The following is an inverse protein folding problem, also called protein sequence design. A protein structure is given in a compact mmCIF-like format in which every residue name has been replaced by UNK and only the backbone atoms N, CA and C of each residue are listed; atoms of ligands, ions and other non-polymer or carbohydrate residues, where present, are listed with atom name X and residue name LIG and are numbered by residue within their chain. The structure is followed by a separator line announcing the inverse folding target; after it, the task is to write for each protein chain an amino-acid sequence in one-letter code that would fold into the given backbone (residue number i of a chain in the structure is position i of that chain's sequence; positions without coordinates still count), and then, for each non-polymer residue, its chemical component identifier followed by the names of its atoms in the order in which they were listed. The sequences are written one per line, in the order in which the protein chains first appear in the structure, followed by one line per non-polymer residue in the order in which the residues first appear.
data_IF_438375174998
#
_entry.id   IF_438375174998
#
_cell.length_a   1.000
_cell.length_b   1.000
_cell.length_c   1.000
_cell.angle_alpha   90.00
_cell.angle_beta   90.00
_cell.angle_gamma   90.00
#
_symmetry.space_group_name_H-M   'P 1'
#
loop_
_entity.id
_entity.type
_entity.pdbx_description
1 polymer ?
#
# COMPACT_ATOMS: atom_id res chain seq x y z
N UNK A 1 -7.94 -50.85 36.01
CA UNK A 1 -8.79 -49.69 34.64
C UNK A 1 -8.72 -48.52 35.51
N UNK A 2 -8.47 -47.24 35.49
CA UNK A 2 -7.98 -46.17 35.68
C UNK A 2 -8.62 -45.02 34.71
N UNK A 3 -10.19 -45.18 35.15
CA UNK A 3 -11.18 -44.00 34.46
C UNK A 3 -10.52 -42.62 34.37
N UNK A 4 -10.27 -42.09 32.67
CA UNK A 4 -9.92 -40.74 32.65
C UNK A 4 -11.06 -39.69 32.64
N UNK A 5 -11.63 -39.56 33.17
CA UNK A 5 -13.01 -38.46 32.97
C UNK A 5 -12.15 -37.12 32.45
N UNK A 6 -12.51 -36.83 31.18
CA UNK A 6 -12.17 -35.87 30.30
C UNK A 6 -13.71 -34.67 30.72
N UNK A 7 -12.99 -33.65 31.30
CA UNK A 7 -13.33 -32.52 31.52
C UNK A 7 -13.41 -31.55 30.31
N UNK A 8 -14.95 -31.57 29.61
CA UNK A 8 -15.73 -30.79 28.64
C UNK A 8 -15.63 -29.04 29.16
N UNK A 9 -14.82 -28.20 28.92
CA UNK A 9 -14.57 -26.91 29.29
C UNK A 9 -15.18 -26.79 28.22
N UNK A 10 -16.92 -26.92 28.13
CA UNK A 10 -17.62 -25.71 27.09
C UNK A 10 -17.72 -24.16 27.23
N UNK A 11 -16.12 -23.60 25.98
CA UNK A 11 -15.99 -22.35 25.84
C UNK A 11 -17.15 -21.09 25.36
N UNK A 12 -18.48 -21.22 25.48
CA UNK A 12 -19.73 -20.87 25.13
C UNK A 12 -18.75 -19.33 24.44
N UNK A 13 -18.21 -19.39 23.29
CA UNK A 13 -17.60 -18.08 22.73
C UNK A 13 -18.74 -16.91 22.36
N UNK A 14 -19.35 -16.16 23.21
CA UNK A 14 -20.16 -15.04 22.90
C UNK A 14 -19.46 -14.32 21.39
N UNK A 15 -20.55 -14.38 20.67
CA UNK A 15 -20.85 -13.82 19.40
C UNK A 15 -20.19 -12.13 19.48
N UNK A 16 -19.59 -11.63 20.13
CA UNK A 16 -19.65 -9.98 20.58
C UNK A 16 -19.60 -9.50 19.02
N UNK A 17 -21.17 -8.94 18.72
CA UNK A 17 -21.25 -8.07 17.62
C UNK A 17 -19.88 -6.97 17.27
N UNK A 18 -19.61 -6.71 16.66
CA UNK A 18 -18.73 -5.37 16.09
C UNK A 18 -19.80 -4.34 16.43
N UNK A 19 -19.31 -3.60 17.34
CA UNK A 19 -19.53 -2.37 17.73
C UNK A 19 -19.17 -0.92 16.64
N UNK A 20 -19.52 -0.09 16.44
CA UNK A 20 -19.02 1.35 16.03
C UNK A 20 -18.68 2.34 17.54
N UNK A 21 -17.95 2.82 17.30
CA UNK A 21 -17.02 3.34 18.01
C UNK A 21 -16.69 5.20 17.32
N UNK A 22 -17.17 6.07 17.81
CA UNK A 22 -16.92 7.50 16.89
C UNK A 22 -16.06 8.38 17.95
N UNK A 23 -15.07 8.86 16.96
CA UNK A 23 -13.93 10.00 17.23
C UNK A 23 -14.35 11.07 16.31
N UNK A 24 -14.40 12.05 17.54
CA UNK A 24 -14.17 13.36 16.72
C UNK A 24 -13.66 14.54 17.49
N UNK A 25 -13.16 15.94 16.91
CA UNK A 25 -12.15 16.88 17.59
C UNK A 25 -13.03 17.52 18.90
N UNK A 26 -11.99 17.74 19.91
CA UNK A 26 -12.84 18.34 21.30
C UNK A 26 -13.62 19.62 20.91
N UNK A 27 -14.49 18.91 21.53
CA UNK A 27 -16.29 19.94 21.51
C UNK A 27 -17.21 19.56 20.60
N UNK A 28 -16.76 18.67 19.75
CA UNK A 28 -17.48 17.93 18.63
C UNK A 28 -18.83 17.41 19.61
N UNK A 29 -19.10 16.48 20.29
CA UNK A 29 -19.87 16.00 21.40
C UNK A 29 -19.72 14.10 21.23
N UNK A 30 -18.99 13.75 20.29
CA UNK A 30 -18.24 12.33 19.98
C UNK A 30 -18.11 11.73 21.43
N UNK A 31 -17.85 10.39 21.73
CA UNK A 31 -17.29 9.89 22.94
C UNK A 31 -16.11 9.68 23.09
N UNK A 32 -15.40 10.03 22.08
CA UNK A 32 -13.86 9.85 22.09
C UNK A 32 -13.55 11.17 21.29
N UNK A 33 -12.43 11.87 21.71
CA UNK A 33 -11.67 13.65 21.34
C UNK A 33 -10.69 12.85 20.76
N UNK A 34 -10.21 11.65 20.43
CA UNK A 34 -8.90 10.86 20.04
C UNK A 34 -8.92 9.42 19.56
N UNK A 35 -8.24 9.16 18.58
CA UNK A 35 -8.23 7.59 17.58
C UNK A 35 -7.59 6.65 18.75
N UNK A 36 -6.49 7.08 20.00
CA UNK A 36 -5.99 6.23 20.51
C UNK A 36 -6.96 5.57 21.83
N UNK A 37 -7.38 6.40 22.48
CA UNK A 37 -8.53 6.00 23.35
C UNK A 37 -10.19 5.05 22.58
N UNK A 38 -10.58 5.32 21.81
CA UNK A 38 -11.04 4.59 21.13
C UNK A 38 -10.79 2.94 20.47
N UNK A 39 -9.58 2.61 20.17
CA UNK A 39 -8.57 1.53 19.84
C UNK A 39 -8.63 1.15 21.06
N UNK A 40 -7.87 1.42 22.35
CA UNK A 40 -8.20 0.59 23.91
C UNK A 40 -9.77 0.76 24.33
N UNK A 41 -10.60 0.94 23.83
CA UNK A 41 -11.61 0.66 24.20
C UNK A 41 -12.37 -0.08 22.95
N UNK A 42 -12.28 -0.35 21.78
CA UNK A 42 -12.35 -1.07 20.63
C UNK A 42 -12.44 -2.71 21.33
N UNK A 43 -12.97 -3.40 21.21
CA UNK A 43 -13.13 -5.16 20.86
C UNK A 43 -12.62 -5.40 19.71
N UNK A 44 -11.66 -6.37 19.59
CA UNK A 44 -11.59 -6.95 17.88
C UNK A 44 -12.71 -7.31 17.17
N UNK A 45 -12.94 -6.34 15.80
CA UNK A 45 -13.22 -6.57 15.24
C UNK A 45 -14.19 -5.48 15.23
N UNK A 46 -14.35 -4.24 15.87
CA UNK A 46 -14.95 -3.52 16.14
C UNK A 46 -14.79 -2.51 15.08
N UNK A 47 -15.14 -1.36 14.60
CA UNK A 47 -14.76 -0.17 13.64
C UNK A 47 -15.34 0.93 14.56
N UNK A 48 -14.35 1.68 14.14
CA UNK A 48 -13.81 3.17 14.78
C UNK A 48 -14.23 4.13 13.51
N UNK A 49 -15.11 4.79 13.51
CA UNK A 49 -15.41 6.05 12.63
C UNK A 49 -14.92 7.19 13.23
N UNK A 50 -13.65 8.27 12.25
CA UNK A 50 -13.07 8.89 13.13
C UNK A 50 -13.99 10.15 12.04
N UNK A 51 -14.31 10.98 12.28
CA UNK A 51 -14.55 12.35 12.24
C UNK A 51 -13.71 13.08 11.47
N UNK A 52 -14.26 14.62 10.65
CA UNK A 52 -13.74 15.42 10.23
C UNK A 52 -13.07 15.93 11.42
N UNK A 53 -11.08 16.42 11.46
CA UNK A 53 -10.73 16.67 12.39
C UNK A 53 -9.32 16.50 12.19
N UNK A 54 -8.59 16.89 13.74
CA UNK A 54 -6.93 16.65 13.43
C UNK A 54 -6.46 15.95 15.06
N UNK A 55 -5.70 14.91 14.61
CA UNK A 55 -5.98 13.83 15.97
C UNK A 55 -4.27 13.64 15.78
N UNK A 56 -3.79 12.97 16.84
CA UNK A 56 -2.86 12.46 17.52
C UNK A 56 -2.01 10.95 16.75
N UNK A 57 -0.96 10.60 16.98
CA UNK A 57 -0.46 9.33 16.35
C UNK A 57 -0.84 7.96 17.30
N UNK A 58 -1.24 6.97 16.93
CA UNK A 58 -1.69 5.88 17.39
C UNK A 58 -1.05 4.58 17.11
N UNK A 59 -0.81 3.47 17.81
CA UNK A 59 -0.76 2.25 18.43
C UNK A 59 -1.79 1.20 17.97
N UNK A 60 -2.03 0.18 16.74
CA UNK A 60 -3.07 -0.36 16.93
C UNK A 60 -2.78 -2.44 16.54
N UNK A 61 -2.89 -3.35 17.67
CA UNK A 61 -2.39 -4.48 17.92
C UNK A 61 -3.48 -5.04 18.11
N UNK A 62 -4.37 -5.18 17.78
CA UNK A 62 -5.99 -5.85 17.09
C UNK A 62 -6.39 -5.62 16.05
N UNK A 63 -7.37 -6.22 15.36
CA UNK A 63 -8.04 -6.66 14.16
C UNK A 63 -9.15 -5.75 14.45
N UNK A 64 -9.04 -4.31 13.49
CA UNK A 64 -10.06 -2.79 13.81
C UNK A 64 -10.45 -2.92 12.38
N UNK A 65 -11.22 -2.08 11.99
CA UNK A 65 -11.41 -0.90 11.03
C UNK A 65 -11.76 0.49 11.35
N UNK A 66 -10.51 1.00 11.21
CA UNK A 66 -10.29 2.65 11.44
C UNK A 66 -10.38 3.68 10.45
N UNK A 67 -12.02 3.99 9.84
CA UNK A 67 -12.37 4.37 8.88
C UNK A 67 -12.29 5.93 9.35
N UNK A 68 -11.61 6.92 8.48
CA UNK A 68 -11.91 8.32 8.19
C UNK A 68 -13.12 9.04 7.49
N UNK A 69 -13.43 10.02 7.69
CA UNK A 69 -13.80 10.39 6.75
C UNK A 69 -13.64 10.60 5.64
N UNK A 70 -12.20 11.17 5.26
CA UNK A 70 -11.69 10.74 3.81
C UNK A 70 -10.20 12.01 4.24
N UNK A 71 -8.90 11.56 3.52
CA UNK A 71 -7.83 11.81 3.58
C UNK A 71 -7.93 13.42 3.17
N UNK A 72 -8.49 14.16 2.82
CA UNK A 72 -8.92 15.47 3.08
C UNK A 72 -9.49 16.19 4.10
N UNK A 73 -9.99 15.67 5.09
CA UNK A 73 -11.24 15.75 6.26
C UNK A 73 -10.10 15.58 7.96
N UNK A 74 -9.97 14.49 7.64
CA UNK A 74 -9.06 13.72 8.89
C UNK A 74 -7.44 13.90 8.67
N UNK A 75 -7.03 14.35 10.00
CA UNK A 75 -4.97 14.62 9.50
C UNK A 75 -4.57 14.06 10.99
N UNK A 76 -3.80 13.11 10.83
CA UNK A 76 -2.94 12.31 11.99
C UNK A 76 -1.83 13.42 11.79
N UNK A 77 -1.22 13.65 13.25
CA UNK A 77 -0.31 14.14 13.53
C UNK A 77 0.66 13.96 14.56
N UNK A 78 2.24 13.59 14.82
CA UNK A 78 2.95 13.54 15.78
C UNK A 78 2.53 15.09 17.36
N UNK A 79 1.82 14.65 18.31
CA UNK A 79 1.76 15.64 19.36
C UNK A 79 3.28 15.60 20.39
N UNK A 80 4.33 15.75 19.29
CA UNK A 80 5.75 15.26 20.17
C UNK A 80 6.95 16.05 19.57
N UNK A 81 7.89 16.65 20.10
CA UNK A 81 9.04 17.10 19.91
C UNK A 81 9.48 16.34 18.97
N UNK A 82 9.28 15.68 18.14
CA UNK A 82 10.09 15.36 16.69
C UNK A 82 10.99 14.12 17.87
N UNK A 83 10.92 13.59 18.59
CA UNK A 83 11.60 12.51 19.05
C UNK A 83 11.82 11.29 18.48
N UNK A 84 13.05 10.54 17.87
CA UNK A 84 13.63 9.60 16.99
C UNK A 84 12.89 8.69 17.96
N UNK A 85 11.68 7.66 17.05
CA UNK A 85 11.55 6.35 17.31
C UNK A 85 9.74 6.40 17.39
N UNK A 86 8.95 7.61 17.01
CA UNK A 86 7.83 7.61 16.83
C UNK A 86 6.96 7.54 15.26
N UNK A 87 6.22 6.48 15.33
CA UNK A 87 5.33 6.59 13.76
C UNK A 87 4.07 7.03 14.05
N UNK A 88 3.63 8.03 12.90
CA UNK A 88 2.31 8.31 13.01
C UNK A 88 1.06 7.19 13.33
N UNK A 89 1.35 6.60 12.85
CA UNK A 89 0.49 5.10 12.65
C UNK A 89 1.73 3.73 13.12
N UNK A 90 1.43 3.30 14.16
CA UNK A 90 1.81 1.87 13.75
C UNK A 90 0.73 0.69 14.41
N UNK A 91 0.70 -0.43 13.02
CA UNK A 91 0.00 -1.61 13.42
C UNK A 91 0.86 -2.91 13.47
N UNK A 92 0.91 -3.62 14.46
CA UNK A 92 0.79 -4.87 14.28
C UNK A 92 0.36 -6.16 15.18
N UNK A 93 1.50 -7.16 15.00
CA UNK A 93 0.45 -8.24 15.73
C UNK A 93 -0.60 -8.88 15.32
N UNK A 94 -1.17 -8.47 13.91
CA UNK A 94 -2.23 -8.75 13.58
C UNK A 94 -2.17 -10.20 12.95
N UNK A 95 -3.31 -10.93 13.69
CA UNK A 95 -3.20 -12.55 13.77
C UNK A 95 -3.79 -13.06 11.88
N UNK A 96 -3.25 -14.04 11.91
CA UNK A 96 -3.47 -15.02 9.79
C UNK A 96 -4.75 -14.70 9.79
N UNK A 97 -5.38 -14.80 10.61
CA UNK A 97 -7.39 -15.10 10.62
C UNK A 97 -7.87 -13.79 10.57
N UNK A 98 -7.11 -12.31 10.54
CA UNK A 98 -7.52 -11.48 10.70
C UNK A 98 -7.07 -10.31 9.84
N UNK A 99 -8.33 -9.28 9.80
CA UNK A 99 -7.80 -7.98 9.24
C UNK A 99 -7.75 -6.65 9.95
N UNK A 100 -6.88 -5.81 9.32
CA UNK A 100 -7.06 -4.56 10.41
C UNK A 100 -7.14 -3.56 8.97
N UNK A 101 -8.29 -2.95 8.86
CA UNK A 101 -8.09 -1.46 7.92
C UNK A 101 -7.87 -0.39 7.95
N UNK A 102 -7.56 0.60 7.74
CA UNK A 102 -6.81 2.01 7.91
C UNK A 102 -7.31 2.69 6.75
N UNK A 103 -8.19 3.62 6.78
CA UNK A 103 -8.60 4.65 5.56
C UNK A 103 -8.74 5.94 5.95
N UNK A 104 -9.00 6.84 4.75
CA UNK A 104 -9.71 7.69 5.07
C UNK A 104 -8.44 8.96 5.61
N UNK A 105 -7.85 9.24 6.09
CA UNK A 105 -6.54 9.51 6.44
C UNK A 105 -5.38 10.36 6.05
N UNK A 106 -4.76 11.62 6.59
CA UNK A 106 -4.01 12.10 6.04
C UNK A 106 -3.09 11.68 7.28
N UNK A 107 -1.64 11.91 6.72
CA UNK A 107 -0.80 11.93 7.96
C UNK A 107 0.22 12.80 7.37
N UNK A 108 0.70 13.25 8.54
CA UNK A 108 1.77 14.73 8.15
C UNK A 108 2.21 15.24 9.24
N UNK A 109 3.49 16.11 9.51
CA UNK A 109 4.08 16.67 10.44
C UNK A 109 3.40 18.01 10.77
N UNK A 110 3.54 18.18 12.01
CA UNK A 110 2.72 19.83 12.45
C UNK A 110 4.07 20.28 13.03
N UNK A 111 5.37 20.11 12.78
CA UNK A 111 6.48 20.59 13.45
C UNK A 111 7.68 20.82 12.63
N UNK A 112 8.37 21.55 13.14
CA UNK A 112 10.10 22.09 13.32
C UNK A 112 10.68 20.74 12.33
N UNK A 113 11.92 21.09 11.34
CA UNK A 113 12.61 20.44 10.89
C UNK A 113 13.28 19.20 11.42
N UNK A 114 13.10 19.11 12.76
CA UNK A 114 13.73 17.45 13.36
C UNK A 114 13.14 16.68 12.79
N UNK A 115 14.35 16.03 12.21
CA UNK A 115 14.74 14.42 11.83
C UNK A 115 14.20 13.32 12.25
N UNK A 116 13.21 13.07 12.10
CA UNK A 116 12.21 11.24 12.41
C UNK A 116 13.41 10.90 11.81
N UNK A 117 13.52 9.87 12.49
CA UNK A 117 14.21 8.00 11.66
C UNK A 117 13.19 7.20 11.29
N UNK A 118 11.67 7.13 11.51
CA UNK A 118 11.14 6.56 11.40
C UNK A 118 9.85 6.87 10.56
N UNK A 119 9.52 6.02 9.66
CA UNK A 119 8.38 6.32 8.76
C UNK A 119 6.89 6.82 9.36
N UNK A 120 6.12 7.77 8.46
CA UNK A 120 4.64 8.05 9.11
C UNK A 120 4.17 7.23 9.46
N UNK A 121 3.63 6.21 8.67
CA UNK A 121 2.77 4.42 8.92
C UNK A 121 4.15 3.04 9.11
N UNK A 122 4.09 2.76 10.02
CA UNK A 122 4.51 1.39 10.39
C UNK A 122 4.09 0.22 10.48
N UNK A 123 3.93 -0.66 9.49
CA UNK A 123 3.59 -2.11 9.97
C UNK A 123 4.50 -3.17 10.00
N UNK A 124 4.17 -4.40 10.87
CA UNK A 124 5.26 -5.08 11.21
C UNK A 124 4.22 -6.42 12.19
N UNK A 125 5.30 -7.48 11.78
CA UNK A 125 4.74 -8.70 12.25
C UNK A 125 3.36 -8.86 12.20
N UNK A 126 2.82 -8.79 10.75
CA UNK A 126 1.46 -9.24 10.97
C UNK A 126 1.51 -10.15 10.02
N UNK A 127 0.69 -11.25 10.48
CA UNK A 127 0.33 -12.46 9.70
C UNK A 127 -1.12 -12.32 8.88
N UNK A 128 -1.47 -11.65 9.23
CA UNK A 128 -3.34 -11.25 9.04
C UNK A 128 -3.04 -10.21 7.86
N UNK A 129 -4.08 -10.05 6.81
CA UNK A 129 -4.35 -8.72 6.32
C UNK A 129 -4.10 -7.27 6.78
N UNK A 130 -3.26 -6.70 5.67
CA UNK A 130 -3.18 -4.72 5.93
C UNK A 130 -3.99 -4.47 4.84
N UNK A 131 -5.29 -3.55 5.31
CA UNK A 131 -6.19 -2.97 4.20
C UNK A 131 -5.86 -1.49 4.22
N UNK A 132 -5.22 -0.78 3.58
CA UNK A 132 -4.91 0.45 3.42
C UNK A 132 -5.79 0.92 2.37
N UNK A 133 -6.32 2.42 2.83
CA UNK A 133 -7.30 2.99 1.69
C UNK A 133 -7.75 4.35 1.30
N UNK A 134 -7.31 5.54 0.61
CA UNK A 134 -7.34 6.60 0.60
C UNK A 134 -6.64 7.04 2.14
N UNK A 135 -5.11 7.08 2.21
CA UNK A 135 -4.25 7.46 3.14
C UNK A 135 -3.49 8.34 2.20
N UNK A 136 -3.28 9.15 3.05
CA UNK A 136 -2.63 10.65 1.96
C UNK A 136 -0.80 10.54 2.92
N UNK A 137 0.05 10.20 2.75
CA UNK A 137 1.22 10.57 3.71
C UNK A 137 2.06 11.06 3.31
N UNK A 138 2.09 12.96 3.83
CA UNK A 138 3.26 13.94 3.70
C UNK A 138 4.38 13.43 4.30
N UNK A 139 4.95 13.57 3.42
CA UNK A 139 6.41 12.98 4.46
C UNK A 139 7.20 14.68 4.87
N UNK A 140 7.98 15.07 6.06
CA UNK A 140 8.34 16.27 6.05
C UNK A 140 9.52 16.57 4.63
N UNK A 141 9.86 18.41 4.98
CA UNK A 141 10.79 18.71 3.96
C UNK A 141 12.20 18.09 4.79
N UNK A 142 12.50 18.11 5.24
CA UNK A 142 14.19 16.75 6.09
C UNK A 142 13.68 16.23 7.01
N UNK A 143 13.75 14.77 6.35
CA UNK A 143 14.25 13.75 6.88
C UNK A 143 14.66 12.66 6.21
N UNK A 144 14.89 11.14 6.72
CA UNK A 144 15.57 9.90 6.01
C UNK A 144 14.15 9.86 6.16
N UNK A 145 13.06 9.71 5.97
CA UNK A 145 11.51 9.00 6.44
C UNK A 145 11.05 9.07 5.50
N UNK A 146 10.64 7.01 5.05
CA UNK A 146 9.47 6.84 3.85
C UNK A 146 8.16 7.19 4.83
N UNK A 147 7.72 7.30 3.88
CA UNK A 147 6.08 7.41 4.23
C UNK A 147 5.42 6.24 5.30
N UNK A 148 5.59 4.99 4.37
CA UNK A 148 4.96 3.63 4.41
C UNK A 148 5.54 3.14 4.70
N UNK A 149 6.27 1.83 5.72
CA UNK A 149 6.85 1.15 6.03
C UNK A 149 6.53 -0.40 6.15
N UNK A 150 6.24 -1.52 5.87
CA UNK A 150 5.84 -2.77 6.01
C UNK A 150 7.17 -3.71 6.06
N UNK A 151 6.96 -4.27 7.55
CA UNK A 151 8.16 -5.29 7.58
C UNK A 151 7.75 -6.69 8.15
N UNK A 152 7.97 -7.69 7.90
CA UNK A 152 7.53 -8.73 7.97
C UNK A 152 6.37 -9.24 8.44
N UNK A 153 5.43 -8.80 6.91
CA UNK A 153 3.69 -8.76 6.84
C UNK A 153 3.55 -9.66 6.15
N UNK A 154 2.48 -10.55 6.22
CA UNK A 154 2.13 -11.60 5.34
C UNK A 154 0.89 -10.70 3.79
N UNK A 155 0.68 -9.83 4.61
CA UNK A 155 -0.15 -8.94 3.90
C UNK A 155 -0.18 -7.57 3.76
N UNK A 156 -0.38 -6.66 2.78
CA UNK A 156 -0.37 -5.73 3.03
C UNK A 156 -0.92 -4.76 1.78
N UNK A 157 -2.52 -4.59 1.61
CA UNK A 157 -3.21 -4.23 0.77
C UNK A 157 -3.62 -2.71 0.66
N UNK A 158 -2.90 -2.24 -0.32
CA UNK A 158 -2.86 -0.52 -0.66
C UNK A 158 -3.91 -0.43 -1.84
N UNK A 159 -4.72 0.70 -1.71
CA UNK A 159 -5.83 1.24 -2.73
C UNK A 159 -5.86 2.42 -2.63
N UNK A 160 -5.33 3.53 -3.63
CA UNK A 160 -5.57 5.10 -3.67
C UNK A 160 -4.58 5.87 -2.88
N UNK A 161 -3.53 5.14 -2.54
CA UNK A 161 -2.36 6.07 -1.57
C UNK A 161 -1.82 6.91 -2.34
N UNK A 162 -1.59 8.02 -1.42
CA UNK A 162 -0.62 8.69 -1.59
C UNK A 162 0.16 9.50 -1.04
N UNK A 163 1.47 8.59 -1.36
CA UNK A 163 2.90 8.58 -0.27
C UNK A 163 3.51 9.37 -1.09
N UNK A 164 4.32 10.30 -0.71
CA UNK A 164 5.11 11.21 -1.12
C UNK A 164 6.26 11.31 0.10
N UNK A 165 7.78 11.04 -0.48
CA UNK A 165 8.70 10.67 0.05
C UNK A 165 9.37 12.14 0.73
N UNK A 166 10.52 11.49 1.88
CA UNK A 166 11.15 13.18 1.95
C UNK A 166 11.98 13.77 1.39
N UNK A 167 12.11 14.96 1.40
CA UNK A 167 12.86 15.92 0.55
C UNK A 167 14.23 16.00 1.63
N UNK A 168 15.27 15.61 0.89
CA UNK A 168 16.38 16.00 1.24
C UNK A 168 17.06 14.09 2.19
N UNK A 169 16.02 13.56 2.07
CA UNK A 169 15.71 12.21 2.40
C UNK A 169 16.16 10.80 1.47
N UNK A 170 17.18 9.43 1.87
CA UNK A 170 17.30 8.99 1.33
C UNK A 170 15.99 7.34 1.20
N UNK A 171 15.27 8.01 2.67
CA UNK A 171 13.97 7.22 2.91
C UNK A 171 12.82 6.70 1.31
N UNK A 172 12.66 5.93 0.72
CA UNK A 172 12.06 5.73 0.03
C UNK A 172 10.30 6.30 0.56
N UNK A 173 9.26 6.43 -0.56
CA UNK A 173 7.83 6.80 0.00
C UNK A 173 7.03 5.36 0.73
N UNK A 174 7.16 3.89 -0.01
CA UNK A 174 7.40 3.10 0.49
C UNK A 174 8.49 1.79 0.18
N UNK A 175 8.50 1.53 1.71
CA UNK A 175 8.98 0.19 1.74
C UNK A 175 9.00 -1.18 2.33
N UNK A 176 9.20 -1.81 1.46
CA UNK A 176 8.24 -3.39 1.84
C UNK A 176 9.88 -4.01 2.06
N UNK A 177 10.04 -5.04 3.48
CA UNK A 177 10.46 -6.01 4.07
C UNK A 177 10.42 -7.31 4.71
N UNK A 178 10.42 -8.55 3.82
CA UNK A 178 9.93 -9.75 3.86
C UNK A 178 8.59 -9.60 3.96
N UNK A 179 8.12 -8.71 3.04
CA UNK A 179 6.53 -8.79 2.92
C UNK A 179 5.91 -8.81 1.64
N UNK A 180 4.67 -9.01 1.72
CA UNK A 180 3.46 -9.23 0.03
C UNK A 180 2.82 -7.65 0.18
N UNK A 181 3.45 -7.22 -1.08
CA UNK A 181 2.33 -6.01 -0.69
C UNK A 181 1.66 -6.05 -2.50
N UNK A 182 0.39 -5.80 -2.42
CA UNK A 182 -1.09 -5.32 -3.13
C UNK A 182 -0.90 -4.18 -3.80
N UNK A 183 -0.86 -3.13 -4.04
CA UNK A 183 -1.01 -1.71 -4.84
C UNK A 183 -2.12 -1.80 -6.18
N UNK A 184 -2.78 -0.41 -5.41
CA UNK A 184 -3.82 -0.46 -6.94
C UNK A 184 -3.95 1.39 -7.05
N UNK A 185 -4.40 1.72 -7.91
CA UNK A 185 -4.72 2.55 -7.89
C UNK A 185 -3.87 4.12 -7.17
N UNK A 186 -2.77 3.59 -6.72
CA UNK A 186 -1.88 4.63 -5.77
C UNK A 186 -0.71 5.56 -6.67
N UNK A 187 -0.79 7.13 -5.93
CA UNK A 187 0.32 7.45 -6.37
C UNK A 187 1.72 7.65 -5.68
N UNK A 188 2.75 7.70 -5.50
CA UNK A 188 4.32 7.39 -4.84
C UNK A 188 5.24 8.18 -5.66
N UNK A 189 5.51 9.32 -4.71
CA UNK A 189 6.53 9.54 -5.36
C UNK A 189 8.06 9.63 -4.28
N UNK A 190 9.21 9.46 -4.64
CA UNK A 190 10.12 9.47 -3.90
C UNK A 190 10.85 10.94 -3.52
N UNK A 191 11.03 11.14 -2.57
CA UNK A 191 11.70 12.52 -2.33
C UNK A 191 12.45 13.19 -2.73
N UNK A 192 12.64 14.26 -3.20
CA UNK A 192 13.72 15.01 -3.65
C UNK A 192 14.58 15.67 -3.25
N UNK A 193 15.40 15.63 -3.08
CA UNK A 193 17.07 16.13 -2.52
C UNK A 193 17.03 17.40 -2.88
N UNK A 194 17.41 18.17 -1.71
CA UNK A 194 18.16 19.56 -1.91
C UNK A 194 19.05 19.31 -1.79
N UNK A 195 20.50 20.04 -2.24
CA UNK A 195 21.79 20.09 -2.34
C UNK A 195 22.11 19.08 -3.23
N UNK A 196 23.55 18.31 -2.44
CA UNK A 196 24.38 17.52 -3.35
C UNK A 196 23.68 15.85 -3.16
N UNK A 197 22.70 16.21 -2.51
CA UNK A 197 21.77 14.56 -2.11
C UNK A 197 21.53 14.02 -3.83
N UNK A 198 20.91 12.63 -4.24
CA UNK A 198 20.16 12.77 -4.63
C UNK A 198 19.23 12.20 -4.01
N UNK A 199 17.67 12.14 -4.78
CA UNK A 199 16.44 11.99 -4.16
C UNK A 199 16.50 10.23 -3.97
N UNK A 200 15.15 10.17 -3.42
CA UNK A 200 14.67 8.95 -3.10
C UNK A 200 13.93 7.96 -3.92
N UNK A 201 13.81 6.39 -3.29
CA UNK A 201 12.45 5.53 -4.26
C UNK A 201 11.51 5.86 -4.35
N UNK A 202 10.57 5.72 -4.91
CA UNK A 202 8.71 5.82 -4.89
C UNK A 202 8.59 4.56 -4.07
N UNK A 203 9.26 3.18 -4.69
CA UNK A 203 8.96 1.99 -3.89
C UNK A 203 10.32 1.06 -3.90
N UNK A 204 10.59 0.81 -2.64
CA UNK A 204 11.55 -0.37 -2.43
C UNK A 204 11.90 -1.29 -1.51
N UNK A 205 12.38 -2.56 -2.20
CA UNK A 205 11.51 -3.97 -2.20
C UNK A 205 12.75 -4.57 -1.82
N UNK A 206 12.79 -5.31 -0.32
CA UNK A 206 13.82 -5.76 0.07
C UNK A 206 13.66 -7.67 0.53
N UNK A 207 13.79 -8.34 -0.29
CA UNK A 207 13.19 -9.65 0.26
C UNK A 207 11.62 -9.96 -0.43
N UNK A 208 11.42 -8.74 -0.75
CA UNK A 208 9.36 -9.03 -0.55
C UNK A 208 9.03 -8.81 -2.30
N UNK A 209 7.64 -9.61 -1.84
CA UNK A 209 6.81 -9.33 -3.37
C UNK A 209 6.17 -8.49 -3.51
N UNK A 210 5.76 -7.54 -4.59
CA UNK A 210 5.32 -6.85 -5.11
C UNK A 210 4.18 -6.76 -6.28
N UNK A 211 3.06 -7.07 -5.97
CA UNK A 211 1.97 -6.60 -7.10
C UNK A 211 1.65 -5.02 -7.14
N UNK A 212 1.85 -4.17 -8.54
CA UNK A 212 1.19 -3.12 -9.03
C UNK A 212 0.54 -2.64 -10.06
N UNK A 213 -0.62 -2.20 -9.45
CA UNK A 213 -1.62 -2.21 -10.51
C UNK A 213 -2.45 -0.78 -10.94
N UNK A 214 -2.22 -0.61 -11.92
CA UNK A 214 -3.15 1.11 -12.06
C UNK A 214 -2.86 1.96 -11.63
N UNK A 215 -1.13 1.86 -11.37
CA UNK A 215 -0.28 3.05 -10.21
C UNK A 215 0.56 3.75 -11.15
N UNK A 216 0.83 4.95 -10.00
CA UNK A 216 2.09 5.94 -10.55
C UNK A 216 3.30 5.76 -9.87
N UNK A 217 4.33 5.75 -10.30
CA UNK A 217 5.53 5.64 -9.32
C UNK A 217 6.74 6.52 -9.94
N UNK A 218 7.04 7.34 -8.77
CA UNK A 218 7.91 8.28 -9.46
C UNK A 218 9.04 8.44 -8.65
N UNK A 219 10.49 8.18 -8.90
CA UNK A 219 11.53 8.18 -8.23
C UNK A 219 12.10 9.95 -8.19
N UNK A 220 12.43 10.11 -6.55
CA UNK A 220 12.52 11.54 -6.92
C UNK A 220 13.89 12.23 -7.10
N UNK A 221 14.09 13.47 -7.40
CA UNK A 221 14.49 14.04 -8.01
C UNK A 221 15.85 14.42 -7.61
N UNK A 222 17.19 14.39 -8.32
CA UNK A 222 18.38 14.80 -7.69
C UNK A 222 18.32 16.45 -7.21
N UNK A 223 19.07 16.83 -6.14
CA UNK A 223 19.08 18.12 -5.40
C UNK A 223 20.29 18.84 -6.43
N UNK A 224 19.88 20.58 -5.98
CA UNK A 224 20.78 20.92 -6.60
C UNK A 224 22.61 21.30 -5.93
N UNK A 225 23.15 21.74 -6.86
CA UNK A 225 24.64 22.79 -6.25
C UNK A 225 25.50 21.62 -6.08
N UNK A 226 25.51 20.19 -6.57
CA UNK A 226 26.88 19.64 -7.36
C UNK A 226 27.14 20.16 -8.30
N UNK A 227 28.46 20.46 -8.78
CA UNK A 227 29.41 20.60 -9.84
C UNK A 227 28.93 19.71 -11.18
N UNK A 228 28.68 18.07 -10.57
CA UNK A 228 27.89 18.16 -12.00
C UNK A 228 25.89 17.42 -12.11
N UNK A 229 25.44 18.00 -11.09
CA UNK A 229 24.19 17.87 -10.64
C UNK A 229 24.30 16.67 -10.03
N UNK A 230 23.27 16.57 -8.91
CA UNK A 230 22.95 15.14 -8.57
C UNK A 230 21.57 14.13 -8.99
N UNK A 231 22.45 12.85 -8.90
CA UNK A 231 21.40 12.32 -9.65
C UNK A 231 19.98 11.96 -9.20
N UNK A 232 19.23 11.83 -10.29
CA UNK A 232 17.80 11.45 -9.97
C UNK A 232 17.74 10.02 -9.17
N UNK A 233 16.46 9.55 -8.49
CA UNK A 233 16.67 8.38 -8.32
C UNK A 233 15.58 7.23 -8.87
N UNK A 234 15.98 6.09 -8.69
CA UNK A 234 14.99 5.25 -9.33
C UNK A 234 13.83 5.24 -8.83
N UNK A 235 12.04 5.19 -9.55
CA UNK A 235 11.32 5.20 -8.88
C UNK A 235 10.87 3.74 -8.28
N UNK A 236 11.63 2.47 -8.77
CA UNK A 236 11.09 1.11 -8.06
C UNK A 236 13.13 0.84 -8.17
N UNK A 237 13.03 0.13 -6.37
CA UNK A 237 14.62 -0.82 -6.56
C UNK A 237 13.72 -1.75 -5.71
N UNK A 238 14.13 -2.96 -6.35
CA UNK A 238 14.26 -4.36 -5.91
C UNK A 238 15.22 -5.04 -5.84
N UNK A 239 15.75 -5.32 -4.30
CA UNK A 239 17.09 -6.14 -3.96
C UNK A 239 16.63 -7.56 -3.61
N UNK A 240 17.70 -8.09 -3.33
CA UNK A 240 18.02 -9.85 -2.77
C UNK A 240 16.63 -10.43 -3.56
N UNK A 241 16.06 -11.60 -3.06
CA UNK A 241 15.20 -12.44 -3.67
C UNK A 241 13.97 -11.34 -4.24
N UNK A 242 13.59 -10.57 -4.10
CA UNK A 242 12.55 -9.65 -4.24
C UNK A 242 11.76 -9.97 -5.58
N UNK A 243 10.36 -10.24 -5.79
CA UNK A 243 9.44 -10.54 -6.55
C UNK A 243 8.88 -9.28 -6.99
N UNK A 244 8.94 -8.39 -8.24
CA UNK A 244 7.71 -7.59 -8.58
C UNK A 244 6.87 -7.63 -9.75
N UNK A 245 6.10 -7.65 -10.06
CA UNK A 245 4.86 -7.89 -10.80
C UNK A 245 4.16 -6.34 -11.07
N UNK A 246 4.49 -5.83 -12.41
CA UNK A 246 3.60 -4.56 -12.61
C UNK A 246 2.96 -4.68 -13.98
N UNK A 247 0.86 -4.33 -13.24
CA UNK A 247 -0.08 -4.36 -14.11
C UNK A 247 -0.16 -3.05 -14.57
N UNK A 248 -0.58 -2.83 -15.98
CA UNK A 248 -0.92 -1.32 -15.99
C UNK A 248 -1.87 -0.89 -15.98
N UNK A 249 -2.90 -0.65 -16.76
CA UNK A 249 -4.33 0.23 -16.65
C UNK A 249 -4.57 1.93 -16.67
N UNK A 250 -5.16 2.49 -16.96
CA UNK A 250 -5.07 3.89 -16.62
C UNK A 250 -4.32 4.92 -15.96
N UNK A 251 -3.07 5.75 -16.67
CA UNK A 251 -2.82 6.34 -15.79
C UNK A 251 -1.33 5.38 -14.89
N UNK A 252 -1.42 4.72 -15.39
CA UNK A 252 0.30 3.46 -14.94
C UNK A 252 1.50 3.89 -15.38
N UNK A 253 2.60 4.49 -14.41
CA UNK A 253 3.61 5.07 -14.94
C UNK A 253 4.57 4.70 -13.93
N UNK A 254 5.95 4.29 -14.57
CA UNK A 254 7.04 4.33 -13.41
C UNK A 254 7.70 5.11 -14.14
N UNK A 255 8.40 6.13 -13.82
CA UNK A 255 9.28 7.19 -13.94
C UNK A 255 10.88 7.15 -12.86
N UNK A 256 12.00 7.69 -13.71
CA UNK A 256 12.81 7.90 -12.56
C UNK A 256 12.76 9.18 -12.21
N UNK A 257 13.29 9.65 -11.22
CA UNK A 257 13.71 11.27 -11.13
C UNK A 257 14.42 12.00 -11.55
N UNK A 258 14.16 13.30 -11.90
CA UNK A 258 14.74 14.42 -12.98
C UNK A 258 16.44 14.32 -12.09
N UNK A 259 17.28 14.20 -12.88
CA UNK A 259 18.98 14.73 -12.17
C UNK A 259 18.10 16.25 -11.93
N UNK A 260 19.24 16.54 -10.79
CA UNK A 260 19.47 17.97 -10.15
C UNK A 260 20.17 19.04 -10.83
N UNK A 261 19.47 20.46 -11.53
CA UNK A 261 20.76 21.12 -11.94
C UNK A 261 22.39 21.21 -10.86
N UNK A 262 23.47 21.35 -11.50
CA UNK A 262 24.63 21.13 -11.39
C UNK A 262 25.10 22.41 -12.06
N UNK A 263 25.09 23.40 -11.59
CA UNK A 263 25.82 24.78 -12.00
C UNK A 263 25.12 24.88 -13.96
N UNK A 264 26.22 24.42 -15.08
CA UNK A 264 26.33 23.93 -15.97
C UNK A 264 25.43 22.81 -16.37
N UNK A 265 25.65 21.94 -15.72
CA UNK A 265 25.06 20.78 -16.06
C UNK A 265 23.78 20.03 -15.53
N UNK A 266 23.06 18.96 -16.47
CA UNK A 266 21.45 18.41 -16.09
C UNK A 266 22.48 16.93 -15.57
N UNK A 267 21.92 16.45 -13.86
CA UNK A 267 22.57 15.55 -13.47
C UNK A 267 21.78 14.40 -14.26
N UNK A 268 22.46 13.01 -14.03
CA UNK A 268 22.02 12.01 -15.09
C UNK A 268 20.22 11.54 -14.30
N UNK A 269 19.76 11.10 -15.08
CA UNK A 269 17.91 11.40 -14.84
C UNK A 269 18.13 9.67 -13.85
N UNK A 270 17.23 9.51 -13.16
CA UNK A 270 17.00 8.26 -12.33
C UNK A 270 16.22 7.23 -13.25
N UNK A 271 16.96 5.83 -12.75
CA UNK A 271 16.38 4.87 -13.49
C UNK A 271 14.70 4.70 -13.27
N UNK A 272 13.51 4.38 -14.34
CA UNK A 272 12.35 3.91 -14.32
C UNK A 272 12.42 2.37 -13.25
N UNK A 273 12.85 1.91 -13.07
CA UNK A 273 12.95 0.33 -12.68
C UNK A 273 14.89 0.11 -12.76
N UNK A 274 14.78 -0.24 -11.07
CA UNK A 274 16.10 -0.78 -11.15
C UNK A 274 16.02 -2.77 -10.00
N UNK A 275 16.24 -3.62 -10.86
CA UNK A 275 16.06 -4.94 -10.36
C UNK A 275 17.45 -5.59 -10.10
N UNK A 276 17.80 -5.60 -9.03
CA UNK A 276 19.30 -6.68 -8.88
C UNK A 276 19.45 -7.70 -7.90
N UNK A 277 20.47 -8.22 -7.87
CA UNK A 277 20.66 -9.24 -7.26
C UNK A 277 19.82 -10.45 -8.12
N UNK A 278 19.09 -11.26 -7.03
CA UNK A 278 18.07 -12.71 -7.67
C UNK A 278 16.44 -11.94 -7.59
N UNK A 279 16.18 -11.00 -7.68
CA UNK A 279 15.04 -10.27 -8.00
C UNK A 279 14.87 -10.56 -9.42
N UNK A 280 13.37 -11.09 -9.42
CA UNK A 280 12.39 -11.55 -10.71
C UNK A 280 11.80 -9.92 -10.84
N UNK A 281 11.81 -9.76 -12.03
CA UNK A 281 10.52 -8.35 -12.35
C UNK A 281 9.61 -8.87 -13.46
N UNK A 282 8.13 -8.71 -13.85
CA UNK A 282 7.31 -8.93 -14.48
C UNK A 282 7.00 -7.88 -15.23
N UNK A 283 6.88 -7.14 -16.03
CA UNK A 283 6.07 -6.06 -16.91
C UNK A 283 4.73 -6.07 -17.63
N UNK A 284 3.75 -5.65 -17.67
CA UNK A 284 2.55 -5.71 -18.88
C UNK A 284 3.16 -4.53 -19.75
N UNK A 285 3.57 -4.83 -21.00
CA UNK A 285 3.33 -3.55 -22.24
C UNK A 285 2.31 -2.60 -22.10
N UNK A 286 1.42 -2.36 -21.02
CA UNK A 286 0.19 -1.46 -20.97
C UNK A 286 0.91 -0.33 -19.83
N UNK A 287 2.42 -0.55 -19.36
CA UNK A 287 2.79 0.02 -18.22
C UNK A 287 4.06 1.06 -18.87
N UNK A 288 3.35 2.29 -18.77
CA UNK A 288 4.40 3.34 -19.31
C UNK A 288 5.27 3.52 -18.53
N UNK A 289 6.86 3.43 -19.04
CA UNK A 289 8.08 3.46 -18.68
C UNK A 289 8.47 4.81 -19.11
N UNK A 290 8.97 5.93 -18.46
CA UNK A 290 9.66 6.53 -18.60
C UNK A 290 10.85 6.98 -17.83
N UNK A 291 11.81 6.54 -18.45
CA UNK A 291 13.57 6.02 -17.83
C UNK A 291 14.33 4.67 -18.69
N UNK A 292 15.27 4.85 -18.36
CA UNK A 292 16.12 3.81 -18.55
C UNK A 292 16.02 2.17 -17.53
N UNK A 293 15.41 1.28 -17.56
CA UNK A 293 15.49 -0.07 -17.54
C UNK A 293 16.81 -0.27 -17.06
N UNK A 294 17.11 -0.91 -15.61
CA UNK A 294 18.49 -1.22 -15.40
C UNK A 294 18.20 -2.88 -15.09
N UNK A 295 18.57 -3.99 -15.53
CA UNK A 295 18.08 -5.12 -15.02
C UNK A 295 19.54 -5.74 -15.56
N UNK A 296 20.62 -5.93 -14.38
CA UNK A 296 22.33 -6.60 -15.07
C UNK A 296 22.17 -8.19 -15.14
N UNK A 297 20.49 -8.82 -14.44
CA UNK A 297 20.43 -10.12 -14.43
C UNK A 297 20.00 -10.76 -15.06
N UNK A 298 19.49 -9.90 -16.57
CA UNK A 298 18.08 -10.22 -17.15
C UNK A 298 17.36 -11.03 -17.04
N UNK A 299 16.73 -10.28 -16.10
CA UNK A 299 15.67 -10.58 -15.20
C UNK A 299 14.20 -10.18 -15.40
N UNK A 300 14.42 -9.18 -16.25
CA UNK A 300 13.11 -8.08 -16.52
C UNK A 300 12.38 -8.71 -17.82
N UNK A 301 11.56 -9.29 -17.54
CA UNK A 301 10.42 -10.39 -18.90
C UNK A 301 9.33 -9.42 -19.32
N UNK A 302 9.98 -8.60 -20.20
CA UNK A 302 8.38 -7.89 -21.00
C UNK A 302 7.16 -9.21 -21.54
N UNK A 303 5.92 -8.90 -20.33
CA UNK A 303 4.84 -9.94 -20.49
C UNK A 303 4.31 -9.41 -21.95
N UNK A 304 3.75 -10.36 -22.82
CA UNK A 304 3.16 -9.66 -24.06
C UNK A 304 1.70 -9.35 -23.40
N UNK A 305 1.63 -9.92 -22.41
CA UNK A 305 0.49 -9.92 -21.68
C UNK A 305 -0.31 -8.76 -21.02
N UNK A 306 -1.22 -8.19 -21.82
CA UNK A 306 -2.29 -7.16 -20.57
C UNK A 306 -3.02 -8.29 -19.49
N UNK A 307 -2.33 -7.92 -18.82
CA UNK A 307 -2.72 -8.66 -17.21
C UNK A 307 -4.46 -8.71 -17.28
N UNK A 308 -5.15 -9.00 -16.94
CA UNK A 308 -6.88 -9.04 -16.69
C UNK A 308 -6.98 -7.83 -16.22
N UNK A 309 -7.23 -6.77 -16.37
CA UNK A 309 -7.60 -5.62 -15.56
C UNK A 309 -9.46 -5.53 -15.59
N UNK A 310 -9.15 -5.27 -14.48
CA UNK A 310 -10.98 -5.31 -14.27
C UNK A 310 -11.39 -3.93 -13.57
N UNK A 311 -12.08 -3.53 -14.41
CA UNK A 311 -12.37 -2.06 -14.29
C UNK A 311 -14.43 -2.06 -14.03
N UNK A 312 -14.33 -1.22 -13.38
CA UNK A 312 -16.30 -0.77 -12.99
C UNK A 312 -16.12 0.77 -13.83
N UNK A 313 -17.48 0.12 -14.44
CA UNK A 313 -18.29 1.68 -14.91
C UNK A 313 -18.54 2.94 -14.07
N UNK A 314 -18.93 2.23 -12.97
CA UNK A 314 -19.16 3.25 -11.58
C UNK A 314 -18.74 2.27 -10.22
N UNK A 315 -18.07 3.47 -9.05
CA UNK A 315 -18.98 2.74 -7.74
C UNK A 315 -20.15 2.12 -7.41
N UNK A 316 -19.92 1.24 -6.66
CA UNK A 316 -21.04 0.63 -6.10
C UNK A 316 -21.88 1.43 -5.41
N UNK A 317 -22.65 2.37 -5.74
CA UNK A 317 -23.24 3.45 -5.45
C UNK A 317 -23.78 3.07 -3.75
N UNK A 318 -24.85 2.07 -4.18
CA UNK A 318 -25.71 1.48 -2.99
C UNK A 318 -25.85 0.54 -2.96
N UNK A 319 -26.25 -0.71 -1.82
CA UNK A 319 -27.30 -2.12 -2.34
C UNK A 319 -27.85 -2.17 -3.60
N UNK A 320 -28.02 -2.99 -4.21
CA UNK A 320 -29.13 -3.33 -5.17
C UNK A 320 -28.46 -2.42 -6.60
N UNK A 321 -27.98 -1.61 -6.08
CA UNK A 321 -27.53 -0.65 -7.66
C UNK A 321 -26.71 -1.81 -8.49
N UNK A 322 -27.18 -1.82 -10.00
CA UNK A 322 -26.38 -2.49 -10.82
C UNK A 322 -24.63 -2.21 -11.09
N UNK A 323 -24.04 -2.75 -11.29
CA UNK A 323 -22.61 -2.18 -11.83
C UNK A 323 -22.02 -3.31 -13.40
N UNK A 324 -21.68 -2.55 -14.05
CA UNK A 324 -21.10 -3.44 -14.97
C UNK A 324 -19.46 -3.80 -14.96
N UNK A 325 -19.14 -5.19 -15.10
CA UNK A 325 -17.30 -5.16 -14.65
C UNK A 325 -16.68 -5.50 -16.14
N UNK A 326 -16.02 -4.42 -16.60
CA UNK A 326 -14.93 -4.23 -17.66
C UNK A 326 -13.95 -5.11 -17.44
N UNK A 327 -13.53 -6.22 -18.27
CA UNK A 327 -12.13 -7.11 -17.99
C UNK A 327 -11.80 -6.63 -19.66
N UNK A 328 -10.31 -6.06 -19.30
CA UNK A 328 -9.28 -5.94 -20.40
C UNK A 328 -8.39 -7.03 -20.27
N UNK A 329 -7.63 -7.53 -21.13
CA UNK A 329 -6.74 -8.64 -21.55
C UNK A 329 -6.32 -9.15 -22.94
N UNK A 330 -5.70 -10.32 -23.06
CA UNK A 330 -5.30 -10.71 -24.45
C UNK A 330 -6.54 -11.21 -24.70
N UNK A 331 -6.84 -11.19 -25.88
CA UNK A 331 -7.73 -11.34 -26.62
C UNK A 331 -7.71 -13.06 -26.87
N UNK A 332 -9.29 -13.75 -26.65
CA UNK A 332 -9.37 -14.93 -26.47
C UNK A 332 -9.06 -15.64 -24.88
N UNK A 333 -7.99 -14.91 -23.96
CA UNK A 333 -8.19 -15.24 -22.80
C UNK A 333 -9.58 -15.54 -22.03
N UNK A 334 -9.80 -16.82 -21.45
CA UNK A 334 -10.84 -17.10 -20.17
C UNK A 334 -10.64 -15.76 -19.40
N UNK A 335 -11.62 -15.08 -19.25
CA UNK A 335 -11.78 -14.09 -17.86
C UNK A 335 -12.85 -14.54 -16.90
N UNK A 336 -12.34 -15.36 -15.69
CA UNK A 336 -13.52 -15.49 -14.69
C UNK A 336 -13.72 -14.64 -13.66
N UNK A 337 -14.79 -13.93 -13.60
CA UNK A 337 -15.62 -13.30 -12.17
C UNK A 337 -16.25 -13.83 -10.81
N UNK A 338 -15.39 -13.61 -10.02
CA UNK A 338 -15.83 -14.36 -8.45
C UNK A 338 -16.40 -13.03 -7.70
N UNK A 339 -17.13 -13.24 -6.93
CA UNK A 339 -17.64 -12.32 -6.20
C UNK A 339 -17.63 -13.27 -4.92
N UNK A 340 -16.61 -12.42 -3.57
CA UNK A 340 -17.00 -12.95 -2.50
C UNK A 340 -17.39 -11.84 -1.63
N UNK A 341 -18.04 -12.39 -0.59
CA UNK A 341 -18.32 -10.97 0.48
C UNK A 341 -17.48 -10.51 1.31
N UNK A 342 -16.03 -11.74 1.68
CA UNK A 342 -15.18 -11.58 2.45
C UNK A 342 -13.81 -11.72 1.65
N UNK A 343 -12.48 -11.04 1.82
CA UNK A 343 -11.34 -11.91 1.82
C UNK A 343 -11.16 -12.82 2.17
N UNK A 344 -10.40 -13.85 1.54
CA UNK A 344 -9.85 -15.21 2.28
C UNK A 344 -8.69 -14.21 3.25
N UNK A 345 -9.04 -15.62 5.04
CA UNK A 345 -7.94 -15.27 5.48
C UNK A 345 -6.45 -15.13 5.54
N UNK A 346 -6.08 -15.89 4.39
CA UNK A 346 -5.44 -15.94 3.59
C UNK A 346 -5.10 -15.90 1.99
N UNK A 347 -4.70 -15.17 1.34
CA UNK A 347 -4.98 -15.57 -0.48
C UNK A 347 -4.62 -16.46 -0.49
N UNK A 348 -4.60 -17.66 -1.41
CA UNK A 348 -4.25 -19.00 -2.26
C UNK A 348 -3.66 -18.65 -3.52
N UNK A 349 -2.91 -19.20 -3.99
CA UNK A 349 -2.55 -19.32 -5.80
C UNK A 349 -3.80 -20.15 -6.28
N UNK A 350 -3.79 -19.32 -7.14
CA UNK A 350 -5.21 -20.55 -8.47
C UNK A 350 -4.06 -21.31 -9.36
N UNK A 351 -3.87 -22.75 -9.56
CA UNK A 351 -2.70 -23.26 -10.19
C UNK A 351 -3.05 -22.27 -11.41
N UNK A 352 -2.15 -22.21 -12.61
CA UNK A 352 -2.35 -21.49 -13.32
C UNK A 352 -2.93 -20.04 -13.67
N UNK A 353 -2.54 -19.62 -12.61
CA UNK A 353 -3.03 -17.83 -12.42
C UNK A 353 -1.88 -17.60 -11.58
N UNK A 354 -1.18 -16.60 -12.76
CA UNK A 354 0.23 -15.84 -12.02
C UNK A 354 -0.51 -14.31 -11.08
N UNK A 355 -0.31 -14.70 -9.57
CA UNK A 355 -1.51 -14.15 -8.54
C UNK A 355 -1.53 -14.24 -7.40
N UNK A 356 -1.78 -14.09 -6.61
CA UNK A 356 -2.30 -14.25 -4.93
C UNK A 356 -4.39 -14.07 -5.43
N UNK A 357 -5.12 -15.06 -5.11
CA UNK A 357 -6.34 -14.70 -4.88
C UNK A 357 -6.83 -14.63 -3.21
N UNK A 358 -7.09 -13.29 -3.19
CA UNK A 358 -8.02 -13.01 -1.54
C UNK A 358 -9.53 -12.99 -1.59
N UNK A 359 -9.41 -14.19 -2.21
CA UNK A 359 -11.08 -14.30 -2.25
C UNK A 359 -11.20 -15.70 -1.31
N UNK A 360 -12.14 -15.57 -0.23
CA UNK A 360 -12.82 -16.67 0.42
C UNK A 360 -13.53 -17.44 -0.12
N UNK A 361 -12.52 -18.84 -0.50
CA UNK A 361 -12.55 -19.47 -1.57
C UNK A 361 -14.20 -20.44 -0.95
N UNK A 362 -14.45 -20.41 0.33
CA UNK A 362 -15.52 -21.11 0.71
C UNK A 362 -17.19 -20.55 0.75
N UNK A 363 -17.07 -18.86 0.40
CA UNK A 363 -17.80 -18.02 -0.02
C UNK A 363 -17.71 -16.85 -1.26
N UNK A 364 -17.01 -17.66 -2.00
CA UNK A 364 -16.98 -17.00 -3.13
C UNK A 364 -17.66 -17.58 -4.20
N UNK A 365 -18.43 -17.20 -5.30
CA UNK A 365 -19.47 -17.41 -6.17
C UNK A 365 -18.91 -17.07 -7.51
N UNK A 366 -18.33 -17.67 -8.20
CA UNK A 366 -18.15 -17.88 -9.69
C UNK A 366 -19.33 -17.11 -10.21
N UNK A 367 -19.16 -15.92 -10.95
CA UNK A 367 -20.49 -15.24 -11.61
C UNK A 367 -20.87 -15.45 -12.73
N UNK A 368 -19.53 -15.28 -13.77
CA UNK A 368 -19.73 -15.49 -14.96
C UNK A 368 -18.10 -16.11 -15.98
N UNK A 369 -17.92 -16.21 -16.50
CA UNK A 369 -16.91 -16.77 -17.45
C UNK A 369 -17.41 -16.58 -19.08
N UNK A 370 -16.47 -15.45 -19.05
CA UNK A 370 -16.61 -15.28 -20.63
C UNK A 370 -15.11 -15.06 -21.08
N UNK A 371 -14.71 -15.07 -22.55
CA UNK A 371 -13.47 -15.44 -22.88
C UNK A 371 -13.25 -13.89 -23.71
N UNK A 372 -12.55 -13.05 -23.89
CA UNK A 372 -11.87 -11.54 -24.19
C UNK A 372 -12.13 -11.79 -25.36
N UNK A 373 -12.82 -10.92 -26.05
CA UNK A 373 -13.11 -10.61 -27.45
C UNK A 373 -11.77 -10.16 -28.23
N UNK A 374 -11.64 -9.58 -29.49
CA UNK A 374 -10.96 -10.12 -30.72
C UNK A 374 -10.12 -8.44 -29.88
N UNK A 375 -10.66 -7.75 -29.08
CA UNK A 375 -10.41 -6.27 -29.01
C UNK A 375 -9.46 -6.30 -27.27
N UNK A 376 -9.18 -7.74 -26.53
CA UNK A 376 -9.52 -8.11 -25.60
C UNK A 376 -10.32 -7.96 -24.27
N UNK A 377 -11.44 -7.18 -24.83
CA UNK A 377 -12.42 -6.87 -23.54
C UNK A 377 -13.46 -8.08 -23.53
N UNK A 378 -14.09 -7.91 -22.18
CA UNK A 378 -15.73 -8.19 -21.93
C UNK A 378 -16.10 -7.77 -20.77
N UNK A 379 -17.22 -7.57 -20.87
CA UNK A 379 -18.02 -6.70 -20.10
C UNK A 379 -19.38 -8.11 -19.65
N UNK A 380 -19.13 -7.93 -17.90
CA UNK A 380 -20.02 -8.51 -16.94
C UNK A 380 -21.37 -8.05 -16.41
#
# INVERSE_FOLDING_TARGET
MLARSFLAVSFLASSSFAGVLHVGPVGSGHPFTDIQPAIDAAQPGDTIRVHAGTYTGFDVHKPLAILGDGSALVTVHEQGLGLAGFSHARASGVASSATLALSGMRFEFAGSPAVPATPLVRLEQCAGALVLDDLDLRTPLFGSTGGLRAEHCDWVIGRGLVLLGSVNGSGAALTAVHSTLWLSASDLHGGAAWFVYGGSQALRLEDAVAYVASSRLTGGDGGYGSPTGAPGKQALLAVGASVMKLVGGPNAVVQGGKGGLGGWFDGPKGLAVHVADASEGLYSTSVGFAGTIYDPAGALDALPIVYPTLTLDSAIAAPGAGFQVHAQGNAGNPCALFLAPRLASAPFALAGIDGAVALDAAQAVLFAVKPLDASGKADF
#
